data_IF_360651062119
#
_entry.id   IF_360651062119
#
_cell.length_a   1.000
_cell.length_b   1.000
_cell.length_c   1.000
_cell.angle_alpha   90.00
_cell.angle_beta   90.00
_cell.angle_gamma   90.00
#
_symmetry.space_group_name_H-M   'P 1'
#
loop_
_entity.id
_entity.type
_entity.pdbx_description
1 polymer ?
#
# COMPACT_ATOMS: atom_id res chain seq x y z
N UNK A 1 78.57 -14.74 -3.60
CA UNK A 1 77.48 -14.58 -4.30
C UNK A 1 76.60 -15.17 -3.61
N UNK A 2 75.45 -14.23 -3.81
CA UNK A 2 74.10 -14.52 -2.90
C UNK A 2 73.58 -15.68 -2.39
N UNK A 3 72.85 -15.27 -0.84
CA UNK A 3 71.92 -16.41 -0.87
C UNK A 3 70.80 -15.45 -1.13
N UNK A 4 69.65 -16.46 -1.40
CA UNK A 4 68.43 -15.86 -1.50
C UNK A 4 67.35 -16.16 -0.79
N UNK A 5 66.96 -15.93 0.15
CA UNK A 5 65.75 -16.08 1.35
C UNK A 5 64.34 -16.15 0.72
N UNK A 6 63.97 -17.08 0.57
CA UNK A 6 62.63 -16.74 -0.15
C UNK A 6 61.57 -17.09 1.15
N UNK A 7 60.20 -15.50 0.90
CA UNK A 7 59.92 -14.75 2.12
C UNK A 7 58.47 -15.61 1.64
N UNK A 8 57.72 -16.19 2.34
CA UNK A 8 56.48 -16.50 2.25
C UNK A 8 55.57 -15.57 2.43
N UNK A 9 54.45 -14.97 1.97
CA UNK A 9 53.85 -14.24 2.23
C UNK A 9 52.18 -15.23 2.58
N UNK A 10 52.23 -14.98 4.31
CA UNK A 10 50.96 -15.73 4.47
C UNK A 10 49.65 -15.03 4.22
N UNK A 11 48.48 -15.60 3.41
CA UNK A 11 47.28 -15.31 3.15
C UNK A 11 46.55 -15.03 4.71
N UNK A 12 46.53 -14.46 5.51
CA UNK A 12 45.72 -13.82 7.02
C UNK A 12 44.18 -14.83 6.01
N UNK A 13 43.46 -15.90 6.57
CA UNK A 13 42.29 -16.23 6.56
C UNK A 13 41.53 -15.61 7.29
N UNK A 14 40.47 -14.49 6.71
CA UNK A 14 39.72 -13.53 7.87
C UNK A 14 37.92 -14.89 8.28
N UNK A 15 38.32 -14.56 9.58
CA UNK A 15 36.95 -15.62 9.73
C UNK A 15 35.87 -15.37 9.34
N UNK A 16 35.29 -16.85 9.06
CA UNK A 16 33.92 -16.97 8.47
C UNK A 16 33.04 -15.92 9.09
N UNK A 17 32.81 -14.97 8.38
CA UNK A 17 31.34 -13.81 8.54
C UNK A 17 30.15 -14.77 9.14
N UNK A 18 29.31 -14.67 10.75
CA UNK A 18 28.19 -14.80 10.19
C UNK A 18 27.03 -14.81 9.38
N UNK A 19 26.57 -15.47 8.72
CA UNK A 19 25.43 -14.99 8.33
C UNK A 19 24.19 -15.03 9.21
N UNK A 20 23.86 -14.37 9.77
CA UNK A 20 22.42 -13.94 10.20
C UNK A 20 21.22 -13.81 8.96
N UNK A 21 20.33 -15.03 8.74
CA UNK A 21 19.26 -14.99 8.72
C UNK A 21 18.24 -13.90 9.20
N UNK A 22 18.08 -12.52 8.55
CA UNK A 22 16.47 -12.22 9.71
C UNK A 22 16.12 -12.50 9.49
N UNK A 23 15.45 -13.01 9.89
CA UNK A 23 13.70 -13.48 9.39
C UNK A 23 12.67 -12.51 9.96
N UNK A 24 12.32 -11.66 8.77
CA UNK A 24 11.03 -10.56 9.24
C UNK A 24 9.83 -11.43 9.82
N UNK A 25 9.54 -11.11 10.72
CA UNK A 25 8.15 -11.79 10.96
C UNK A 25 7.74 -11.70 9.13
N UNK A 26 6.67 -12.56 8.82
CA UNK A 26 5.34 -12.88 8.09
C UNK A 26 4.49 -12.13 8.31
N UNK A 27 4.50 -10.24 8.96
CA UNK A 27 2.81 -9.72 8.57
C UNK A 27 2.58 -10.64 7.89
N UNK A 28 1.66 -11.44 8.00
CA UNK A 28 0.50 -11.78 7.43
C UNK A 28 -0.31 -10.36 6.25
N UNK A 29 0.12 -10.16 4.88
CA UNK A 29 -0.03 -9.25 4.58
C UNK A 29 -1.58 -9.06 4.30
N UNK A 30 -2.07 -8.40 5.53
CA UNK A 30 -3.12 -7.81 5.46
C UNK A 30 -3.36 -7.08 3.94
N UNK A 31 -4.56 -8.28 2.89
CA UNK A 31 -4.83 -7.05 1.91
C UNK A 31 -4.88 -6.11 2.11
N UNK A 32 -4.26 -4.87 0.97
CA UNK A 32 -4.41 -3.25 1.13
C UNK A 32 -5.72 -2.53 1.25
N UNK A 33 -6.18 -1.70 2.44
CA UNK A 33 -7.21 -0.95 2.67
C UNK A 33 -7.38 0.62 1.78
N UNK A 34 -7.83 0.81 0.67
CA UNK A 34 -7.41 2.51 0.12
C UNK A 34 -8.32 3.01 1.20
N UNK A 35 -8.00 4.30 1.56
CA UNK A 35 -8.85 5.32 2.02
C UNK A 35 -8.63 6.49 1.59
N UNK A 36 -9.68 6.76 0.75
CA UNK A 36 -9.66 8.28 0.56
C UNK A 36 -9.89 9.27 1.80
N UNK A 37 -8.81 9.91 2.65
CA UNK A 37 -8.63 11.21 3.44
C UNK A 37 -9.41 12.29 3.19
N UNK A 38 -10.50 12.85 3.80
CA UNK A 38 -10.72 14.02 3.99
C UNK A 38 -10.61 15.07 4.45
N UNK A 39 -10.14 14.24 5.68
CA UNK A 39 -9.82 15.29 7.60
C UNK A 39 -8.99 14.07 8.00
N UNK A 40 -8.51 14.71 9.25
CA UNK A 40 -7.48 13.75 10.00
C UNK A 40 -8.48 12.65 11.49
N UNK A 41 -9.65 13.13 11.63
CA UNK A 41 -10.24 12.49 12.45
C UNK A 41 -11.41 11.10 11.56
N UNK A 42 -11.45 11.44 10.09
CA UNK A 42 -12.71 10.26 9.53
C UNK A 42 -11.72 10.34 8.42
N UNK A 43 -12.39 9.00 7.86
CA UNK A 43 -11.75 8.40 7.06
C UNK A 43 -13.02 7.31 6.05
N UNK A 44 -13.05 7.21 4.92
CA UNK A 44 -13.50 5.92 4.16
C UNK A 44 -12.83 5.26 3.81
N UNK A 45 -12.84 3.86 3.90
CA UNK A 45 -11.99 3.20 3.56
C UNK A 45 -12.76 2.35 3.12
N UNK A 46 -12.16 1.58 1.47
CA UNK A 46 -12.73 0.23 0.73
C UNK A 46 -11.74 -0.97 0.64
N UNK A 47 -12.45 -2.01 0.65
CA UNK A 47 -11.55 -2.92 0.98
C UNK A 47 -11.77 -3.80 2.10
N UNK A 48 -11.71 -5.21 2.28
CA UNK A 48 -11.74 -5.82 3.68
C UNK A 48 -11.95 -5.01 5.03
N UNK A 49 -12.54 -5.28 6.02
CA UNK A 49 -12.64 -4.80 7.28
C UNK A 49 -10.92 -4.61 7.60
N UNK A 50 -10.70 -3.18 8.32
CA UNK A 50 -9.23 -2.41 8.68
C UNK A 50 -9.48 -3.03 9.93
N UNK A 51 -8.73 -3.10 11.04
CA UNK A 51 -8.17 -3.11 12.16
C UNK A 51 -8.23 -2.28 12.86
N UNK A 52 -9.19 -1.92 13.62
CA UNK A 52 -8.83 -1.30 15.19
C UNK A 52 -7.13 -1.19 15.81
N UNK A 53 -6.26 0.21 15.40
CA UNK A 53 -5.00 0.24 15.66
C UNK A 53 -4.19 -0.31 14.50
N UNK A 54 -4.52 0.05 13.61
CA UNK A 54 -3.81 -0.27 12.09
C UNK A 54 -3.67 1.63 11.60
N UNK A 55 -2.51 1.83 11.61
CA UNK A 55 -2.08 2.81 10.68
C UNK A 55 -2.46 2.93 9.38
N UNK A 56 -3.31 4.29 8.83
CA UNK A 56 -3.38 4.62 7.28
C UNK A 56 -1.94 5.35 7.49
N UNK A 57 -1.33 5.28 6.38
CA UNK A 57 -0.22 6.47 5.83
C UNK A 57 -0.98 7.04 4.80
N UNK A 58 -1.04 8.44 4.40
CA UNK A 58 -1.73 9.41 3.73
C UNK A 58 -0.46 9.63 2.95
N UNK A 59 -0.81 9.58 1.61
CA UNK A 59 0.13 10.05 0.57
C UNK A 59 -0.52 11.31 -0.37
N UNK A 60 0.44 12.03 -0.79
CA UNK A 60 0.19 12.71 -1.84
C UNK A 60 1.28 12.77 -2.91
N UNK A 61 1.07 13.43 -3.92
CA UNK A 61 2.30 13.30 -5.32
C UNK A 61 3.47 13.70 -5.18
N UNK A 62 3.82 13.31 -4.35
CA UNK A 62 5.14 14.09 -3.89
C UNK A 62 6.05 13.03 -3.09
N UNK A 63 5.27 12.45 -1.70
CA UNK A 63 5.36 11.82 -0.12
C UNK A 63 4.02 11.36 0.46
N UNK A 64 4.62 10.57 1.55
CA UNK A 64 3.93 10.91 2.40
C UNK A 64 3.47 12.35 3.20
N UNK A 65 2.40 12.55 3.46
CA UNK A 65 1.85 13.31 4.34
C UNK A 65 1.38 13.46 5.67
N UNK A 66 0.27 12.29 6.00
CA UNK A 66 0.22 12.42 7.40
C UNK A 66 0.38 10.42 7.54
N UNK A 67 0.12 10.24 9.10
CA UNK A 67 -0.13 9.44 9.65
C UNK A 67 -1.35 9.15 10.58
N UNK A 68 -1.85 8.48 10.50
CA UNK A 68 -3.49 8.45 11.04
C UNK A 68 -3.32 6.72 11.98
N UNK A 69 -3.95 6.52 12.75
CA UNK A 69 -4.13 5.62 13.69
C UNK A 69 -5.48 5.06 13.66
N UNK A 70 -6.73 3.97 13.27
CA UNK A 70 -7.50 3.55 13.46
C UNK A 70 -8.38 3.44 14.80
N UNK A 71 -9.47 4.21 15.57
CA UNK A 71 -9.62 4.10 16.46
C UNK A 71 -11.26 3.43 16.78
N UNK A 72 -11.88 3.75 15.96
CA UNK A 72 -13.51 2.92 15.42
C UNK A 72 -13.30 2.69 14.15
N UNK A 73 -14.16 1.54 14.12
CA UNK A 73 -14.67 1.09 12.57
C UNK A 73 -16.10 1.04 12.46
N UNK A 74 -16.75 1.32 11.48
CA UNK A 74 -18.57 0.83 11.17
C UNK A 74 -18.48 0.95 9.86
N UNK A 75 -19.40 -0.11 9.39
CA UNK A 75 -20.11 -0.09 8.26
C UNK A 75 -20.44 1.48 7.59
N UNK A 76 -20.13 1.65 6.32
CA UNK A 76 -21.20 2.41 5.86
C UNK A 76 -22.35 2.89 5.67
N UNK A 77 -22.66 1.50 5.62
CA UNK A 77 -24.43 1.32 5.07
C UNK A 77 -24.53 -0.18 5.71
N UNK A 78 -25.64 -0.63 6.82
CA UNK A 78 -25.75 -1.55 6.64
C UNK A 78 -25.81 -2.51 6.22
N UNK A 79 -25.29 -4.01 6.70
CA UNK A 79 -24.62 -5.05 5.65
C UNK A 79 -23.30 -5.35 4.26
N UNK A 80 -23.06 -3.59 4.19
CA UNK A 80 -21.99 -3.40 3.16
C UNK A 80 -20.86 -4.24 3.89
N UNK A 81 -19.95 -4.78 3.51
CA UNK A 81 -18.64 -5.50 4.22
C UNK A 81 -17.18 -4.99 3.26
N UNK A 82 -17.52 -4.18 2.56
CA UNK A 82 -16.52 -3.73 1.89
C UNK A 82 -15.95 -2.36 1.97
N UNK A 83 -17.13 -1.52 2.84
CA UNK A 83 -16.90 0.15 2.71
C UNK A 83 -17.05 0.17 4.21
N UNK A 84 -15.73 1.25 4.56
CA UNK A 84 -16.20 1.31 6.04
C UNK A 84 -16.01 2.91 6.32
N UNK A 85 -16.80 3.61 7.39
CA UNK A 85 -16.51 4.56 7.91
C UNK A 85 -15.27 4.20 8.95
N UNK A 86 -14.19 5.07 9.25
CA UNK A 86 -13.35 4.69 10.07
C UNK A 86 -13.08 6.41 10.68
N UNK A 87 -12.96 6.35 12.33
CA UNK A 87 -12.30 7.31 12.72
C UNK A 87 -11.22 7.15 13.74
N UNK A 88 -10.33 7.95 13.30
CA UNK A 88 -8.97 8.67 13.38
C UNK A 88 -8.13 9.33 14.14
N UNK A 89 -7.13 9.21 14.27
CA UNK A 89 -6.25 10.05 15.37
C UNK A 89 -5.13 10.59 14.47
N UNK A 90 -4.58 11.79 14.17
CA UNK A 90 -3.37 11.90 13.63
C UNK A 90 -2.58 11.42 14.26
N UNK A 91 -1.56 10.84 14.20
CA UNK A 91 -0.17 10.52 15.00
C UNK A 91 0.71 11.50 14.38
N UNK A 92 1.48 11.53 13.30
CA UNK A 92 1.70 12.95 12.68
C UNK A 92 1.65 13.45 11.52
N UNK A 93 2.25 14.83 10.91
CA UNK A 93 2.01 15.43 9.77
C UNK A 93 0.53 16.17 9.83
N UNK A 94 0.22 16.13 8.60
CA UNK A 94 -1.19 17.89 9.04
C UNK A 94 -1.60 16.99 7.30
N UNK A 95 -3.15 16.98 7.55
CA UNK A 95 -3.88 16.81 6.24
C UNK A 95 -4.53 18.49 6.07
N UNK A 96 -3.35 18.89 4.75
CA UNK A 96 -3.63 20.50 4.48
C UNK A 96 -5.02 20.30 3.21
N UNK A 97 -5.05 19.14 2.61
CA UNK A 97 -6.00 18.95 1.07
C UNK A 97 -6.27 17.73 1.57
N UNK A 98 -7.27 16.94 0.66
CA UNK A 98 -7.48 15.76 0.20
C UNK A 98 -6.58 14.59 0.09
N UNK A 99 -6.40 13.50 0.93
CA UNK A 99 -5.36 12.74 0.42
C UNK A 99 -5.71 11.07 0.55
N UNK A 100 -5.13 10.54 -0.25
CA UNK A 100 -5.07 9.26 -0.38
C UNK A 100 -4.33 8.11 0.43
N UNK A 101 -5.10 7.61 1.46
CA UNK A 101 -4.76 6.67 2.32
C UNK A 101 -4.74 5.50 2.25
N UNK A 102 -3.47 4.72 2.47
CA UNK A 102 -3.70 3.65 2.74
C UNK A 102 -3.27 2.71 3.48
N UNK A 103 -3.74 1.19 4.01
CA UNK A 103 -3.49 0.38 5.69
C UNK A 103 -3.00 -0.85 4.90
N UNK A 104 -2.65 -1.87 5.66
CA UNK A 104 -2.09 -3.26 5.43
C UNK A 104 -0.59 -2.92 4.78
N UNK A 105 -0.27 -1.73 4.09
CA UNK A 105 0.42 -2.63 3.48
C UNK A 105 1.70 -1.22 3.91
N UNK A 106 3.34 -1.77 3.93
CA UNK A 106 4.50 -0.68 4.03
C UNK A 106 4.33 0.28 2.90
N UNK A 107 4.94 1.43 3.59
CA UNK A 107 4.85 2.56 2.49
C UNK A 107 6.57 3.16 3.13
N UNK A 108 7.41 3.63 2.03
CA UNK A 108 8.88 3.84 2.06
C UNK A 108 8.51 5.13 2.04
N UNK A 109 9.68 6.25 2.67
CA UNK A 109 9.55 7.79 2.34
C UNK A 109 9.67 8.43 1.56
N UNK A 110 9.97 7.37 0.24
CA UNK A 110 9.73 8.11 -1.05
C UNK A 110 8.47 7.55 -1.64
N UNK A 111 7.69 6.81 -0.80
CA UNK A 111 6.68 6.48 -1.63
C UNK A 111 5.34 7.28 -1.81
N UNK A 112 4.60 7.70 -2.91
CA UNK A 112 3.43 8.59 -3.32
C UNK A 112 2.66 7.88 -4.24
N UNK A 113 1.68 8.99 -4.54
CA UNK A 113 0.81 8.86 -5.58
C UNK A 113 1.38 9.44 -6.54
N UNK A 114 1.21 8.34 -7.51
CA UNK A 114 1.02 8.73 -8.90
C UNK A 114 -0.06 8.77 -9.98
N UNK A 115 0.05 9.68 -10.80
CA UNK A 115 -1.27 10.53 -11.44
C UNK A 115 -2.03 9.16 -12.44
N UNK A 116 -3.43 8.95 -12.29
CA UNK A 116 -3.82 8.16 -13.35
C UNK A 116 -3.29 8.07 -14.81
N UNK A 117 -2.92 9.30 -15.69
CA UNK A 117 -2.27 10.00 -17.07
C UNK A 117 -1.22 8.93 -16.80
N UNK A 118 -0.39 8.88 -15.80
CA UNK A 118 1.07 8.19 -16.05
C UNK A 118 1.39 7.09 -16.31
N UNK A 119 0.18 5.92 -14.96
CA UNK A 119 0.11 4.78 -14.93
C UNK A 119 -0.07 4.24 -16.73
N UNK A 120 0.03 3.03 -17.11
CA UNK A 120 0.36 2.01 -18.13
C UNK A 120 -1.46 2.01 -18.16
N UNK A 121 -1.61 0.83 -19.02
CA UNK A 121 -3.57 0.50 -18.98
C UNK A 121 -3.56 -0.20 -18.06
N UNK A 122 -4.84 -0.43 -17.71
CA UNK A 122 -5.28 -0.84 -16.78
C UNK A 122 -4.50 -2.83 -16.59
N UNK A 123 -4.53 -3.34 -15.63
CA UNK A 123 -5.04 -4.64 -15.76
C UNK A 123 -5.68 -5.13 -15.92
N UNK A 124 -7.15 -4.71 -15.70
CA UNK A 124 -8.49 -5.36 -16.03
C UNK A 124 -8.80 -4.61 -16.70
N UNK A 125 -10.21 -4.36 -16.92
CA UNK A 125 -11.23 -3.96 -17.80
C UNK A 125 -11.53 -2.54 -17.61
N UNK A 126 -11.26 -2.23 -16.43
CA UNK A 126 -11.45 -0.62 -15.79
C UNK A 126 -11.06 0.29 -15.88
N UNK A 127 -11.43 1.39 -15.49
CA UNK A 127 -10.13 2.42 -15.63
C UNK A 127 -9.41 2.61 -14.34
N UNK A 128 -8.09 3.06 -14.05
CA UNK A 128 -7.61 3.37 -13.04
C UNK A 128 -7.60 4.65 -12.39
N UNK A 129 -8.17 4.42 -11.03
CA UNK A 129 -8.27 5.60 -10.23
C UNK A 129 -7.60 6.30 -9.77
N UNK A 130 -6.45 5.49 -8.98
CA UNK A 130 -5.24 6.06 -8.10
C UNK A 130 -4.33 4.67 -8.38
N UNK A 131 -2.85 5.48 -8.52
CA UNK A 131 -1.85 4.08 -8.21
C UNK A 131 -0.74 4.60 -6.93
N UNK A 132 -0.62 4.12 -6.65
CA UNK A 132 0.14 4.42 -5.64
C UNK A 132 2.05 3.59 -5.58
N UNK A 133 2.78 4.44 -5.69
CA UNK A 133 4.28 3.91 -5.55
C UNK A 133 4.40 3.90 -4.04
N UNK A 134 4.75 2.33 -3.65
CA UNK A 134 4.95 2.51 -2.37
C UNK A 134 6.54 2.58 -1.48
N UNK A 135 7.30 1.60 -2.48
CA UNK A 135 8.91 1.92 -2.19
C UNK A 135 9.86 2.97 -2.89
N UNK A 136 9.33 4.14 -3.64
CA UNK A 136 9.64 5.01 -4.63
C UNK A 136 10.79 4.39 -5.69
N UNK A 137 9.98 3.94 -6.36
CA UNK A 137 10.52 3.50 -7.89
C UNK A 137 9.95 3.69 -9.02
N UNK A 138 8.66 4.73 -8.82
CA UNK A 138 8.19 5.73 -9.85
C UNK A 138 7.37 4.52 -10.49
N UNK A 139 6.97 3.11 -9.85
CA UNK A 139 5.64 2.33 -10.65
C UNK A 139 5.16 2.43 -9.63
N UNK A 140 3.50 1.69 -9.90
CA UNK A 140 2.56 1.32 -8.95
C UNK A 140 2.94 0.44 -8.01
N UNK A 141 2.63 0.52 -6.83
CA UNK A 141 2.73 -0.90 -5.97
C UNK A 141 1.34 -1.57 -5.80
N UNK A 142 0.51 -0.06 -5.79
CA UNK A 142 -0.95 -0.75 -5.97
C UNK A 142 -1.74 -0.08 -6.46
N UNK A 143 -2.82 -0.43 -7.29
CA UNK A 143 -3.53 0.44 -8.54
C UNK A 143 -4.93 -0.13 -7.74
N UNK A 144 -5.91 1.40 -7.86
CA UNK A 144 -7.37 0.84 -7.40
C UNK A 144 -7.98 1.04 -9.16
N UNK A 145 -8.88 0.38 -9.53
CA UNK A 145 -9.13 0.85 -10.61
C UNK A 145 -11.09 0.89 -10.34
N UNK A 146 -11.53 1.31 -10.94
CA UNK A 146 -12.87 1.52 -11.27
C UNK A 146 -14.13 0.81 -12.43
N UNK A 147 -14.41 -0.28 -11.99
CA UNK A 147 -15.50 -0.89 -13.42
C UNK A 147 -16.32 -0.31 -13.06
N UNK A 148 -17.08 -0.49 -14.62
CA UNK A 148 -19.11 -1.29 -14.04
C UNK A 148 -18.93 -2.67 -14.15
N UNK A 149 -20.12 -2.49 -12.60
CA UNK A 149 -20.23 -3.93 -12.40
C UNK A 149 -20.77 -4.61 -13.44
N UNK A 150 -20.46 -5.95 -14.04
CA UNK A 150 -20.69 -6.88 -14.97
C UNK A 150 -22.27 -6.52 -15.08
N UNK A 151 -23.07 -7.15 -13.93
CA UNK A 151 -24.18 -7.17 -13.72
C UNK A 151 -25.40 -6.01 -13.82
N UNK A 152 -24.90 -5.11 -13.65
CA UNK A 152 -25.51 -3.93 -13.82
C UNK A 152 -25.33 -2.54 -14.12
N UNK A 153 -25.79 -1.55 -15.06
CA UNK A 153 -24.81 -0.18 -16.22
C UNK A 153 -24.70 0.87 -14.73
N UNK A 154 -25.59 0.85 -13.15
CA UNK A 154 -25.21 1.72 -12.29
C UNK A 154 -24.02 1.24 -11.21
N UNK A 155 -23.55 0.27 -11.15
CA UNK A 155 -23.11 -0.22 -10.07
C UNK A 155 -21.83 0.13 -9.89
N UNK A 156 -21.18 0.50 -9.21
CA UNK A 156 -19.77 1.06 -8.97
C UNK A 156 -18.95 -0.40 -8.09
N UNK A 157 -17.92 -0.87 -9.30
CA UNK A 157 -16.86 -1.82 -8.71
C UNK A 157 -15.50 -1.26 -8.83
N UNK A 158 -15.25 -1.78 -7.45
CA UNK A 158 -13.68 -1.54 -7.61
C UNK A 158 -12.76 -2.97 -7.36
N UNK A 159 -11.32 -2.63 -7.75
CA UNK A 159 -10.76 -3.84 -7.87
C UNK A 159 -9.60 -3.05 -7.32
N UNK A 160 -8.60 -4.03 -6.92
CA UNK A 160 -7.53 -3.67 -5.67
C UNK A 160 -6.27 -4.47 -6.09
N UNK A 161 -4.93 -3.80 -6.64
CA UNK A 161 -4.48 -4.56 -7.28
C UNK A 161 -3.30 -4.43 -6.63
N UNK A 162 -2.29 -5.67 -6.36
CA UNK A 162 -0.92 -5.50 -5.80
C UNK A 162 0.43 -5.93 -6.34
N UNK A 163 1.28 -5.14 -6.64
CA UNK A 163 2.71 -5.54 -7.51
C UNK A 163 3.46 -6.58 -6.66
N UNK A 164 3.55 -8.16 -7.37
CA UNK A 164 4.06 -8.81 -6.75
C UNK A 164 5.39 -8.85 -7.78
N UNK A 165 6.54 -8.42 -7.67
CA UNK A 165 7.50 -8.08 -8.30
C UNK A 165 7.56 -7.63 -9.71
N UNK A 166 6.71 -7.48 -10.37
CA UNK A 166 6.78 -7.48 -12.13
C UNK A 166 5.29 -7.46 -12.27
N UNK A 167 4.32 -7.96 -11.96
CA UNK A 167 3.12 -8.26 -12.09
C UNK A 167 1.92 -7.55 -10.75
N UNK A 168 1.28 -7.03 -11.38
CA UNK A 168 0.08 -6.70 -10.99
C UNK A 168 -1.43 -8.11 -10.25
N UNK A 169 -1.12 -7.98 -9.30
CA UNK A 169 -2.26 -9.39 -8.59
C UNK A 169 -3.50 -8.62 -8.26
N UNK A 170 -4.42 -9.34 -8.80
CA UNK A 170 -6.13 -9.35 -7.99
C UNK A 170 -5.97 -9.27 -6.47
N UNK A 171 -5.96 -8.55 -5.47
CA UNK A 171 -6.31 -8.73 -4.04
C UNK A 171 -7.64 -8.51 -3.74
N UNK A 172 -8.66 -7.63 -4.26
CA UNK A 172 -10.34 -7.60 -4.01
C UNK A 172 -10.86 -7.02 -4.97
N UNK A 173 -11.72 -7.83 -5.28
CA UNK A 173 -12.78 -7.10 -6.60
C UNK A 173 -14.10 -6.90 -5.65
N UNK A 174 -14.42 -5.69 -5.65
CA UNK A 174 -15.67 -5.42 -4.34
C UNK A 174 -16.55 -4.23 -5.47
N UNK A 175 -17.90 -5.08 -4.88
CA UNK A 175 -19.19 -4.22 -5.50
C UNK A 175 -19.88 -3.33 -4.58
N UNK A 176 -19.71 -2.65 -4.40
CA UNK A 176 -20.00 -1.11 -3.36
C UNK A 176 -21.76 -0.66 -3.91
N UNK A 177 -22.09 -1.07 -4.86
CA UNK A 177 -23.55 -0.96 -4.61
C UNK A 177 -24.97 -1.49 -3.87
N UNK A 178 -24.66 -2.74 -3.18
CA UNK A 178 -25.27 -2.69 -1.82
C UNK A 178 -24.70 -1.79 -0.82
N UNK A 179 -24.13 -0.77 -0.76
CA UNK A 179 -23.45 -0.12 0.18
C UNK A 179 -24.20 1.25 -0.51
N UNK A 180 -24.49 1.59 -0.94
CA UNK A 180 -24.99 3.01 -1.91
C UNK A 180 -26.30 3.26 -1.63
N UNK A 181 -27.53 2.02 -1.30
CA UNK A 181 -28.70 2.54 -0.73
C UNK A 181 -28.82 3.00 0.36
#
# INVERSE_FOLDING_TARGET
MLIAVGAASGVEARPPGKIVRVERPRISRASPVFCPVVSDDTAVCVGPEPRKADTIIVLDETAPVAELRIEEITPATPGCTSLWNVRTTLLWGSLTRRGTGVSGMPIARAGHVIQASELPSSPGAGTIAVGIDADGDDQADLLVTRDECDSQPQGMCFSIYVRDRTRHRLTSALNLQPCMQ
#
